data_IF_698940689889
#
_entry.id   IF_698940689889
#
_cell.length_a   1.000
_cell.length_b   1.000
_cell.length_c   1.000
_cell.angle_alpha   90.00
_cell.angle_beta   90.00
_cell.angle_gamma   90.00
#
_symmetry.space_group_name_H-M   'P 1'
#
loop_
_entity.id
_entity.type
_entity.pdbx_description
1 polymer ?
#
# COMPACT_ATOMS: atom_id res chain seq x y z
N UNK A 1 -25.31 12.78 16.44
CA UNK A 1 -24.38 12.23 15.46
C UNK A 1 -23.38 10.76 16.56
N UNK A 2 -24.32 10.04 15.40
CA UNK A 2 -23.20 8.60 15.53
C UNK A 2 -21.82 8.64 15.43
N UNK A 3 -20.75 8.75 16.42
CA UNK A 3 -18.86 8.78 16.19
C UNK A 3 -19.08 7.52 15.56
N UNK A 4 -18.44 7.05 14.14
CA UNK A 4 -17.92 6.22 13.46
C UNK A 4 -16.86 5.22 14.40
N UNK A 5 -17.61 4.22 15.08
CA UNK A 5 -16.24 3.62 15.66
C UNK A 5 -15.49 2.86 14.77
N UNK A 6 -13.70 2.99 15.26
CA UNK A 6 -13.11 2.52 14.46
C UNK A 6 -12.70 0.58 14.89
N UNK A 7 -12.70 0.21 13.68
CA UNK A 7 -12.52 -1.12 13.44
C UNK A 7 -10.97 -1.56 12.94
N UNK A 8 -10.74 -2.51 12.98
CA UNK A 8 -9.63 -3.20 12.75
C UNK A 8 -9.68 -2.61 11.44
N UNK A 9 -10.86 -3.47 10.34
CA UNK A 9 -10.78 -3.41 9.15
C UNK A 9 -10.85 -1.67 8.77
N UNK A 10 -10.91 -0.80 9.63
CA UNK A 10 -10.57 0.56 8.48
C UNK A 10 -8.75 0.48 9.10
N UNK A 11 -8.54 0.31 9.76
CA UNK A 11 -7.18 0.51 10.42
C UNK A 11 -6.62 -0.24 9.00
N UNK A 12 -6.73 -1.22 8.90
CA UNK A 12 -5.99 -1.91 7.73
C UNK A 12 -6.30 -0.98 6.18
N UNK A 13 -7.48 -0.79 6.15
CA UNK A 13 -7.39 0.16 5.27
C UNK A 13 -7.03 1.51 4.88
N UNK A 14 -6.37 2.31 5.90
CA UNK A 14 -5.83 3.36 6.35
C UNK A 14 -4.58 2.98 5.79
N UNK A 15 -4.04 1.65 6.66
CA UNK A 15 -2.90 1.45 6.36
C UNK A 15 -2.01 0.85 4.89
N UNK A 16 -3.36 0.82 4.13
CA UNK A 16 -2.93 0.03 2.78
C UNK A 16 -3.01 1.34 2.17
N UNK A 17 -3.87 2.42 2.33
CA UNK A 17 -3.48 3.62 1.61
C UNK A 17 -2.18 4.13 1.56
N UNK A 18 -1.43 4.32 3.21
CA UNK A 18 -0.47 4.81 3.12
C UNK A 18 0.89 4.76 2.51
N UNK A 19 0.74 2.71 2.52
CA UNK A 19 1.74 1.82 1.36
C UNK A 19 1.58 2.16 0.55
N UNK A 20 0.34 2.33 -0.77
CA UNK A 20 0.07 2.87 -1.68
C UNK A 20 0.62 4.48 -2.46
N UNK A 21 1.04 5.16 -1.05
CA UNK A 21 1.36 6.46 -1.08
C UNK A 21 3.08 6.29 -0.88
N UNK A 22 3.38 5.51 -0.28
CA UNK A 22 4.85 5.56 -0.51
C UNK A 22 4.93 5.76 1.58
N UNK A 23 4.09 6.14 2.15
CA UNK A 23 4.31 6.77 3.59
C UNK A 23 4.23 5.63 4.35
N UNK A 24 5.17 6.11 5.92
CA UNK A 24 5.47 4.86 6.53
C UNK A 24 4.24 4.47 7.75
N UNK A 25 3.97 3.48 7.67
CA UNK A 25 2.72 3.26 8.88
C UNK A 25 3.23 3.40 9.99
N UNK A 26 2.21 4.38 10.78
CA UNK A 26 2.08 4.96 12.28
C UNK A 26 0.84 5.23 13.30
N UNK A 27 1.07 4.73 14.20
CA UNK A 27 -0.47 5.02 14.73
C UNK A 27 -0.68 6.47 14.66
N UNK A 28 0.22 7.36 14.55
CA UNK A 28 -0.18 8.55 14.52
C UNK A 28 -0.69 8.87 13.31
N UNK A 29 -0.16 8.39 11.61
CA UNK A 29 -0.45 8.49 10.37
C UNK A 29 -2.18 7.52 9.99
N UNK A 30 -2.39 6.59 10.99
CA UNK A 30 -3.66 6.00 10.98
C UNK A 30 -4.33 6.96 11.77
N UNK A 31 -3.87 7.47 12.37
CA UNK A 31 -5.31 8.28 13.24
C UNK A 31 -5.33 9.49 12.26
N UNK A 32 -4.23 10.53 12.10
CA UNK A 32 -5.00 11.12 11.07
C UNK A 32 -5.60 11.26 9.86
N UNK A 33 -5.66 9.96 9.19
CA UNK A 33 -6.33 9.13 8.39
C UNK A 33 -7.87 9.34 8.99
N UNK A 34 -7.89 8.55 9.54
CA UNK A 34 -9.39 7.70 10.22
C UNK A 34 -9.84 9.26 11.02
N UNK A 35 -8.86 10.36 11.47
CA UNK A 35 -10.02 11.36 11.99
C UNK A 35 -10.28 11.22 13.51
N UNK A 36 -10.89 9.94 14.34
CA UNK A 36 -11.40 9.73 15.09
C UNK A 36 -10.55 8.24 15.23
N UNK A 37 -10.37 7.40 17.01
CA UNK A 37 -9.48 6.14 16.78
C UNK A 37 -8.67 6.34 17.96
N UNK A 38 -9.00 5.36 19.23
CA UNK A 38 -8.28 4.54 20.79
C UNK A 38 -6.70 4.88 19.96
N UNK A 39 -5.76 5.16 20.25
CA UNK A 39 -4.67 4.49 20.29
C UNK A 39 -4.22 3.71 20.67
N UNK A 40 -4.83 2.92 21.57
CA UNK A 40 -4.35 1.24 21.96
C UNK A 40 -5.16 0.75 21.35
N UNK A 41 -6.61 0.65 20.18
CA UNK A 41 -6.87 -0.54 19.44
C UNK A 41 -6.37 0.02 18.02
N UNK A 42 -5.51 0.95 17.97
CA UNK A 42 -4.66 1.15 16.54
C UNK A 42 -3.32 0.68 16.69
N UNK A 43 -2.63 0.82 17.82
CA UNK A 43 -1.47 0.11 17.88
C UNK A 43 -1.88 -1.45 18.30
N UNK A 44 -2.65 -1.80 19.14
CA UNK A 44 -2.86 -3.83 19.13
C UNK A 44 -2.78 -4.36 17.20
N UNK A 45 -3.80 -3.51 16.92
CA UNK A 45 -3.92 -3.79 15.20
C UNK A 45 -2.82 -4.23 14.83
N UNK A 46 -2.35 -3.00 14.56
CA UNK A 46 -0.58 -2.98 14.37
C UNK A 46 0.23 -3.86 14.80
N UNK A 47 0.55 -4.05 16.33
CA UNK A 47 1.30 -5.39 16.90
C UNK A 47 0.89 -6.42 16.32
N UNK A 48 -0.70 -6.88 15.60
CA UNK A 48 -1.05 -8.03 15.37
C UNK A 48 -0.06 -8.81 14.75
N UNK A 49 -0.23 -10.17 14.35
CA UNK A 49 0.96 -11.18 13.47
C UNK A 49 -0.07 -10.95 12.18
N UNK A 50 -0.73 -10.79 12.07
CA UNK A 50 -1.88 -10.94 11.00
C UNK A 50 -1.57 -9.64 10.29
N UNK A 51 -1.96 -8.43 11.02
CA UNK A 51 -1.43 -7.33 9.91
C UNK A 51 0.05 -7.25 9.78
N UNK A 52 1.33 -7.95 10.23
CA UNK A 52 2.18 -7.28 9.84
C UNK A 52 2.56 -8.81 8.43
N UNK A 53 2.03 -9.61 8.59
CA UNK A 53 1.82 -11.21 7.22
C UNK A 53 0.82 -9.84 6.15
N UNK A 54 0.22 -9.03 6.53
CA UNK A 54 -0.62 -8.62 5.54
C UNK A 54 0.30 -7.09 4.67
N UNK A 55 1.07 -6.61 5.99
CA UNK A 55 1.83 -5.88 5.31
C UNK A 55 3.31 -6.44 4.82
N UNK A 56 3.67 -7.06 4.98
CA UNK A 56 4.63 -7.89 4.29
C UNK A 56 4.38 -8.84 2.97
N UNK A 57 3.09 -9.27 2.66
CA UNK A 57 2.66 -9.99 1.45
C UNK A 57 2.64 -8.76 0.70
N UNK A 58 1.51 -7.44 1.14
CA UNK A 58 1.96 -6.40 0.27
C UNK A 58 3.15 -5.16 -0.28
N UNK A 59 4.14 -5.53 0.38
CA UNK A 59 5.44 -5.23 0.00
C UNK A 59 5.89 -5.56 -0.83
N UNK A 60 6.08 -6.73 -0.73
CA UNK A 60 6.69 -8.04 -1.49
C UNK A 60 5.88 -8.00 -2.90
N UNK A 61 4.43 -7.52 -3.13
CA UNK A 61 3.66 -8.16 -4.21
C UNK A 61 3.81 -6.55 -4.79
N UNK A 62 3.86 -5.28 -4.27
CA UNK A 62 4.16 -4.14 -4.70
C UNK A 62 5.72 -3.93 -5.26
N UNK A 63 6.63 -4.58 -4.76
CA UNK A 63 7.94 -4.82 -5.62
C UNK A 63 8.06 -5.88 -7.19
N UNK A 64 7.08 -6.75 -6.71
CA UNK A 64 7.06 -7.46 -7.78
C UNK A 64 6.13 -6.92 -9.00
N UNK A 65 5.09 -6.35 -8.51
CA UNK A 65 4.19 -5.64 -9.66
C UNK A 65 5.25 -4.50 -10.47
N UNK A 66 5.97 -3.63 -9.88
CA UNK A 66 7.05 -2.70 -10.38
C UNK A 66 8.18 -3.57 -11.39
N UNK A 67 8.71 -4.35 -10.86
CA UNK A 67 9.39 -5.32 -11.66
C UNK A 67 9.15 -5.44 -13.09
N UNK A 68 7.43 -5.64 -13.10
CA UNK A 68 6.56 -6.48 -14.33
C UNK A 68 6.29 -5.36 -15.09
N UNK A 69 6.22 -3.89 -14.46
CA UNK A 69 5.38 -2.72 -14.84
C UNK A 69 7.05 -2.72 -15.52
N UNK A 70 7.95 -2.51 -15.25
CA UNK A 70 9.40 -1.92 -16.13
C UNK A 70 9.70 -2.91 -17.14
N UNK A 71 9.76 -4.19 -16.93
CA UNK A 71 9.75 -5.22 -18.03
C UNK A 71 8.54 -5.03 -19.41
N UNK A 72 7.17 -4.80 -18.57
CA UNK A 72 6.54 -4.09 -19.87
C UNK A 72 6.72 -2.66 -20.39
N UNK A 73 7.44 -1.58 -19.99
CA UNK A 73 7.92 -0.88 -20.47
C UNK A 73 9.38 -0.76 -21.26
N UNK A 74 10.14 -1.78 -20.76
CA UNK A 74 11.70 -2.12 -21.86
C UNK A 74 11.14 -2.78 -23.00
N UNK A 75 9.81 -3.70 -22.62
CA UNK A 75 9.24 -4.23 -24.38
C UNK A 75 8.84 -3.58 -25.01
N UNK A 76 7.72 -2.54 -24.55
CA UNK A 76 7.45 -1.45 -25.22
C UNK A 76 7.94 -0.26 -25.96
N UNK A 77 8.89 0.03 -25.57
CA UNK A 77 10.54 0.72 -25.73
C UNK A 77 11.07 -0.08 -27.11
N UNK A 78 11.44 -1.00 -27.25
CA UNK A 78 11.88 -1.91 -27.83
C UNK A 78 11.30 -2.37 -29.70
N UNK A 79 9.18 -2.17 -28.86
CA UNK A 79 9.09 -2.59 -30.01
C UNK A 79 8.54 -1.25 -31.20
N UNK A 80 9.15 0.03 -30.47
CA UNK A 80 9.09 1.20 -31.04
C UNK A 80 10.29 1.25 -32.07
N UNK A 81 11.19 0.93 -31.78
CA UNK A 81 12.92 1.08 -32.41
C UNK A 81 12.74 0.42 -33.40
N UNK A 82 11.86 -1.07 -33.40
CA UNK A 82 11.62 -1.81 -34.71
C UNK A 82 11.00 -1.65 -35.65
N UNK A 83 10.37 -0.68 -35.29
CA UNK A 83 9.01 0.59 -36.00
C UNK A 83 9.86 1.33 -37.18
N UNK A 84 10.72 2.20 -36.32
CA UNK A 84 11.62 3.12 -37.37
C UNK A 84 12.57 2.51 -37.70
N UNK A 85 13.21 1.62 -38.09
CA UNK A 85 14.50 0.94 -38.65
C UNK A 85 14.01 0.98 -40.17
N UNK A 86 14.22 1.61 -40.78
CA UNK A 86 12.98 1.49 -42.46
C UNK A 86 14.99 0.75 -43.01
N UNK A 87 14.32 -0.03 -43.49
CA UNK A 87 15.26 -1.06 -44.26
C UNK A 87 15.58 -0.47 -45.53
#
# INVERSE_FOLDING_TARGET
MTKRKVTESSILLAAIHLLEGGEPISVRRIRKTLGEGSHETINKTLQSEAFREVVRVFVAQRRRIRELENQVDAIQSASVISEECPA
#
